data_IF_842441175545
#
_entry.id   IF_842441175545
#
_cell.length_a   1.000
_cell.length_b   1.000
_cell.length_c   1.000
_cell.angle_alpha   90.00
_cell.angle_beta   90.00
_cell.angle_gamma   90.00
#
_symmetry.space_group_name_H-M   'P 1'
#
loop_
_entity.id
_entity.type
_entity.pdbx_description
1 polymer ?
#
# COMPACT_ATOMS: atom_id res chain seq x y z
N UNK A 1 18.70 -35.55 5.19
CA UNK A 1 18.96 -34.51 4.87
C UNK A 1 20.45 -33.95 4.25
N UNK A 2 20.68 -34.82 3.24
CA UNK A 2 22.04 -34.86 2.78
C UNK A 2 22.96 -33.49 2.45
N UNK A 3 21.86 -32.70 1.17
CA UNK A 3 21.88 -31.78 0.78
C UNK A 3 22.39 -30.44 1.52
N UNK A 4 21.89 -30.51 2.32
CA UNK A 4 21.24 -28.77 3.16
C UNK A 4 22.84 -28.31 3.38
N UNK A 5 23.79 -28.91 3.53
CA UNK A 5 24.97 -28.39 3.62
C UNK A 5 25.49 -27.00 2.11
N UNK A 6 25.48 -28.14 1.20
CA UNK A 6 25.13 -27.36 -0.40
C UNK A 6 24.18 -25.78 -0.16
N UNK A 7 23.26 -26.41 0.19
CA UNK A 7 22.08 -24.81 0.11
C UNK A 7 22.57 -23.75 0.60
N UNK A 8 23.65 -23.69 2.09
CA UNK A 8 23.98 -23.12 3.27
C UNK A 8 24.96 -22.52 2.79
N UNK A 9 25.43 -23.32 2.18
CA UNK A 9 27.23 -23.07 1.28
C UNK A 9 26.74 -21.55 0.09
N UNK A 10 25.73 -22.35 -0.66
CA UNK A 10 25.27 -21.53 -2.13
C UNK A 10 24.77 -19.96 -1.63
N UNK A 11 23.70 -19.87 -0.36
CA UNK A 11 22.68 -19.32 0.11
C UNK A 11 23.81 -17.70 0.72
N UNK A 12 25.13 -18.59 1.88
CA UNK A 12 26.37 -17.98 2.09
C UNK A 12 26.76 -16.87 0.98
N UNK A 13 27.09 -17.83 0.05
CA UNK A 13 28.05 -17.16 -1.03
C UNK A 13 27.72 -15.63 -1.81
N UNK A 14 25.95 -15.63 -1.76
CA UNK A 14 25.18 -14.83 -2.23
C UNK A 14 25.10 -14.02 -1.20
N UNK A 15 24.21 -14.35 0.48
CA UNK A 15 24.52 -13.32 1.20
C UNK A 15 25.32 -12.28 1.59
N UNK A 16 26.95 -13.27 1.31
CA UNK A 16 27.85 -12.20 1.04
C UNK A 16 28.45 -11.24 0.45
N UNK A 17 27.92 -11.65 -0.89
CA UNK A 17 27.66 -10.69 -1.83
C UNK A 17 26.64 -9.72 -1.75
N UNK A 18 25.84 -9.40 -0.60
CA UNK A 18 25.13 -8.65 -0.09
C UNK A 18 24.09 -8.36 -1.38
N UNK A 19 23.89 -9.24 -2.49
CA UNK A 19 23.06 -8.84 -4.02
C UNK A 19 21.58 -8.00 -3.23
N UNK A 20 21.53 -8.61 -2.18
CA UNK A 20 19.68 -8.00 -1.58
C UNK A 20 19.87 -7.37 -0.40
N UNK A 21 20.11 -6.13 -0.29
CA UNK A 21 19.76 -5.51 0.66
C UNK A 21 18.61 -5.53 1.82
N UNK A 22 19.21 -5.84 3.28
CA UNK A 22 17.74 -5.75 4.41
C UNK A 22 16.60 -6.89 4.41
N UNK A 23 17.47 -8.38 3.53
CA UNK A 23 16.87 -9.37 3.67
C UNK A 23 17.43 -10.70 4.49
N UNK A 24 16.50 -11.12 5.33
CA UNK A 24 17.68 -12.21 6.18
C UNK A 24 18.13 -13.49 6.15
N UNK A 25 19.04 -13.87 6.06
CA UNK A 25 20.13 -15.28 5.94
C UNK A 25 19.10 -16.42 5.89
N UNK A 26 18.28 -16.10 6.48
CA UNK A 26 16.72 -17.55 6.43
C UNK A 26 16.36 -17.87 5.59
N UNK A 27 15.93 -16.64 4.98
CA UNK A 27 14.97 -16.65 3.73
C UNK A 27 15.85 -17.12 2.27
N UNK A 28 17.49 -16.61 2.50
CA UNK A 28 18.22 -17.08 1.36
C UNK A 28 18.36 -18.53 1.58
N UNK A 29 18.35 -19.37 2.71
CA UNK A 29 18.11 -20.47 2.86
C UNK A 29 16.91 -21.38 2.43
N UNK A 30 15.77 -20.76 2.97
CA UNK A 30 14.35 -20.90 2.63
C UNK A 30 14.48 -21.12 0.99
N UNK A 31 14.62 -20.31 0.21
CA UNK A 31 14.74 -20.39 -1.42
C UNK A 31 15.48 -21.21 -1.83
N UNK A 32 16.42 -21.17 -1.27
CA UNK A 32 17.58 -22.56 -1.55
C UNK A 32 16.94 -24.03 -1.29
N UNK A 33 16.65 -24.16 0.04
CA UNK A 33 15.51 -25.19 -0.12
C UNK A 33 14.43 -25.92 -0.72
N UNK A 34 13.68 -24.83 -1.06
CA UNK A 34 12.86 -25.18 -2.47
C UNK A 34 13.58 -25.62 -3.49
N UNK A 35 14.51 -24.95 -4.38
CA UNK A 35 15.52 -24.96 -5.28
C UNK A 35 16.13 -26.33 -4.83
N UNK A 36 16.44 -26.70 -4.23
CA UNK A 36 17.08 -28.40 -3.72
C UNK A 36 15.91 -29.23 -4.27
N UNK A 37 14.84 -28.64 -3.59
CA UNK A 37 13.20 -29.89 -3.64
C UNK A 37 13.20 -30.01 -5.12
N UNK A 38 12.91 -29.06 -5.92
CA UNK A 38 12.79 -28.96 -6.98
C UNK A 38 13.90 -29.68 -8.21
N UNK A 39 15.16 -29.63 -7.76
CA UNK A 39 16.36 -30.21 -8.18
C UNK A 39 15.95 -31.97 -7.92
N UNK A 40 15.77 -32.57 -6.81
CA UNK A 40 15.79 -33.46 -6.27
C UNK A 40 14.47 -34.28 -7.06
N UNK A 41 13.50 -33.37 -7.79
CA UNK A 41 12.15 -33.99 -8.25
C UNK A 41 12.53 -34.16 -9.53
N UNK A 42 12.93 -33.39 -9.96
CA UNK A 42 13.78 -33.34 -11.85
C UNK A 42 14.69 -33.73 -12.64
N UNK A 43 15.81 -34.23 -11.12
CA UNK A 43 17.32 -34.80 -11.77
C UNK A 43 16.64 -35.62 -12.83
N UNK A 44 17.37 -36.13 -13.46
CA UNK A 44 17.66 -37.49 -14.53
C UNK A 44 19.04 -37.66 -14.40
N UNK A 45 19.75 -38.96 -14.02
CA UNK A 45 21.18 -39.35 -13.81
C UNK A 45 21.18 -40.20 -15.17
N UNK A 46 20.68 -40.54 -16.18
CA UNK A 46 21.00 -40.78 -17.57
C UNK A 46 21.70 -38.94 -18.11
N UNK A 47 21.11 -38.48 -17.78
CA UNK A 47 22.34 -36.98 -18.61
C UNK A 47 23.62 -37.11 -18.28
N UNK A 48 24.36 -37.97 -17.60
CA UNK A 48 25.49 -37.57 -17.06
C UNK A 48 26.15 -36.76 -16.08
N UNK A 49 25.09 -35.79 -15.77
CA UNK A 49 25.48 -34.41 -14.84
C UNK A 49 25.57 -35.07 -13.62
N UNK A 50 26.63 -34.78 -13.07
CA UNK A 50 26.53 -34.84 -11.57
C UNK A 50 25.08 -33.95 -10.87
N UNK A 51 24.27 -34.72 -9.65
CA UNK A 51 23.56 -34.07 -8.46
C UNK A 51 23.83 -32.89 -8.16
N UNK A 52 25.11 -32.89 -7.44
CA UNK A 52 25.51 -31.49 -7.02
C UNK A 52 25.63 -30.43 -8.21
N UNK A 53 26.09 -30.78 -9.15
CA UNK A 53 26.58 -29.65 -10.32
C UNK A 53 24.97 -28.98 -10.36
N UNK A 54 24.48 -30.26 -11.00
CA UNK A 54 22.52 -29.78 -11.40
C UNK A 54 21.99 -29.06 -10.40
N UNK A 55 21.92 -29.06 -8.93
CA UNK A 55 21.38 -28.78 -7.80
C UNK A 55 21.57 -27.32 -7.61
N UNK A 56 23.31 -27.49 -7.62
CA UNK A 56 23.52 -25.89 -7.50
C UNK A 56 23.43 -24.71 -8.59
N UNK A 57 23.12 -25.02 -9.78
CA UNK A 57 22.26 -24.33 -10.54
C UNK A 57 20.81 -24.04 -9.89
N UNK A 58 20.04 -24.90 -9.94
CA UNK A 58 18.64 -24.73 -9.85
C UNK A 58 18.80 -24.24 -8.17
N UNK A 59 19.28 -24.26 -6.67
CA UNK A 59 19.27 -23.64 -5.94
C UNK A 59 19.93 -22.28 -5.88
N UNK A 60 20.54 -21.64 -6.60
CA UNK A 60 20.99 -20.44 -7.03
C UNK A 60 19.88 -19.38 -7.57
N UNK A 61 19.65 -20.04 -8.85
CA UNK A 61 18.12 -19.55 -9.74
C UNK A 61 16.68 -19.57 -8.46
N UNK A 62 16.59 -20.33 -7.61
CA UNK A 62 15.20 -20.14 -6.70
C UNK A 62 15.54 -19.18 -5.28
N UNK A 63 17.08 -18.91 -5.49
CA UNK A 63 17.20 -18.28 -4.35
C UNK A 63 17.08 -17.10 -4.63
N UNK A 64 17.54 -16.65 -6.16
CA UNK A 64 17.68 -14.99 -6.72
C UNK A 64 16.44 -14.75 -6.73
N UNK A 65 15.36 -15.52 -7.42
CA UNK A 65 13.89 -15.40 -7.91
C UNK A 65 13.21 -15.04 -6.89
N UNK A 66 13.15 -16.02 -5.76
CA UNK A 66 12.78 -15.52 -4.48
C UNK A 66 12.80 -14.22 -3.78
N UNK A 67 13.98 -14.19 -3.55
CA UNK A 67 14.29 -12.51 -2.80
C UNK A 67 14.09 -11.49 -3.51
N UNK A 68 13.87 -11.48 -4.94
CA UNK A 68 13.72 -10.78 -6.14
C UNK A 68 12.15 -10.29 -5.98
N UNK A 69 11.13 -11.34 -6.02
CA UNK A 69 10.23 -11.41 -5.84
C UNK A 69 9.95 -10.70 -4.20
N UNK A 70 10.11 -10.96 -3.35
CA UNK A 70 10.47 -10.96 -1.97
C UNK A 70 10.82 -8.88 -1.66
N UNK A 71 11.40 -8.89 -2.52
CA UNK A 71 12.23 -7.27 -2.28
C UNK A 71 11.27 -6.09 -3.16
N UNK A 72 10.81 -7.13 -4.40
CA UNK A 72 9.61 -6.27 -5.07
C UNK A 72 8.15 -6.30 -3.41
N UNK A 73 8.22 -7.03 -3.13
CA UNK A 73 6.54 -6.99 -2.19
C UNK A 73 6.87 -5.96 -1.13
N UNK A 74 8.16 -6.10 -0.19
CA UNK A 74 8.71 -5.38 0.54
C UNK A 74 8.94 -4.21 0.49
N UNK A 75 9.43 -3.79 -1.41
CA UNK A 75 8.82 -2.08 -1.62
C UNK A 75 7.04 -1.71 -1.93
N UNK A 76 6.39 -2.59 -2.60
CA UNK A 76 5.45 -2.12 -2.81
C UNK A 76 4.43 -1.63 -1.07
N UNK A 77 4.30 -2.53 -0.24
CA UNK A 77 4.20 -2.94 1.40
C UNK A 77 4.84 -1.25 2.32
N UNK A 78 5.81 -1.29 1.67
CA UNK A 78 6.69 -0.02 2.22
C UNK A 78 6.17 1.45 1.68
N UNK A 79 5.99 1.41 0.18
CA UNK A 79 5.14 2.62 -0.31
C UNK A 79 3.66 2.89 0.29
N UNK A 80 2.58 1.41 0.24
CA UNK A 80 1.40 1.72 1.27
C UNK A 80 1.64 2.01 1.95
N UNK A 81 2.59 1.62 2.91
CA UNK A 81 2.64 1.96 4.62
C UNK A 81 2.78 3.66 4.21
N UNK A 82 3.86 4.08 3.87
CA UNK A 82 4.17 5.63 3.34
C UNK A 82 2.74 6.13 2.95
N UNK A 83 2.40 5.76 2.06
CA UNK A 83 1.20 6.65 1.37
C UNK A 83 -0.20 6.70 3.05
N UNK A 84 -0.15 5.68 3.75
CA UNK A 84 -1.02 5.81 4.97
C UNK A 84 -0.79 6.72 5.72
N UNK A 85 0.62 6.98 6.20
CA UNK A 85 1.48 8.00 6.96
C UNK A 85 1.02 9.14 6.22
N UNK A 86 1.46 9.30 4.70
CA UNK A 86 1.67 10.83 4.76
C UNK A 86 -0.46 11.02 4.64
N UNK A 87 -1.02 10.14 4.79
CA UNK A 87 -2.99 10.87 4.86
C UNK A 87 -2.81 11.08 6.07
N UNK A 88 -2.59 10.31 6.83
CA UNK A 88 -3.04 10.50 8.87
C UNK A 88 -1.95 11.95 8.91
N UNK A 89 -0.79 11.96 8.61
CA UNK A 89 -0.29 13.46 8.76
C UNK A 89 -0.75 14.63 8.29
N UNK A 90 -1.22 14.49 6.97
CA UNK A 90 -1.86 15.55 6.01
C UNK A 90 -2.98 15.92 7.15
N UNK A 91 -4.10 15.08 7.62
CA UNK A 91 -4.92 15.31 8.24
C UNK A 91 -4.91 15.43 9.74
N UNK A 92 -3.72 15.27 10.30
CA UNK A 92 -3.65 15.30 11.75
C UNK A 92 -3.02 16.96 11.80
N UNK A 93 -2.91 17.26 10.74
CA UNK A 93 -2.05 18.80 10.77
C UNK A 93 -3.02 19.61 10.46
N UNK A 94 -4.55 19.35 10.28
CA UNK A 94 -5.79 20.09 10.59
C UNK A 94 -5.93 21.58 11.66
N UNK A 95 -5.43 20.05 12.94
CA UNK A 95 -5.93 20.78 13.89
C UNK A 95 -4.17 21.29 14.78
N UNK A 96 -4.64 22.65 15.87
CA UNK A 96 -3.25 23.02 16.18
C UNK A 96 -2.05 21.87 16.91
N UNK A 97 -1.12 21.63 16.90
CA UNK A 97 -0.63 21.02 18.15
C UNK A 97 -0.57 20.83 19.25
N UNK A 98 -1.31 19.42 19.46
CA UNK A 98 -1.83 19.43 21.13
C UNK A 98 -0.68 19.83 21.88
N UNK A 99 -1.98 20.70 22.83
CA UNK A 99 -1.34 21.81 24.08
C UNK A 99 -0.63 20.81 24.91
N UNK A 100 0.44 20.50 25.81
CA UNK A 100 0.21 19.69 26.58
C UNK A 100 -0.89 19.42 27.39
N UNK A 101 -1.60 20.34 27.65
CA UNK A 101 -3.16 20.30 28.98
C UNK A 101 -4.06 19.98 27.88
N UNK A 102 -3.77 19.65 26.56
CA UNK A 102 -5.21 19.49 25.96
C UNK A 102 -6.44 18.89 26.65
N UNK A 103 -7.70 19.49 26.75
CA UNK A 103 -8.67 18.35 27.48
C UNK A 103 -9.02 16.91 26.69
N UNK A 104 -9.62 16.06 27.36
CA UNK A 104 -9.92 14.87 27.00
C UNK A 104 -11.19 15.03 26.11
N UNK A 105 -11.59 16.01 26.24
CA UNK A 105 -12.81 16.57 24.64
C UNK A 105 -12.23 16.80 23.80
N UNK A 106 -11.27 17.68 23.74
CA UNK A 106 -10.41 18.28 22.61
C UNK A 106 -9.44 17.16 21.56
N UNK A 107 -9.51 16.05 22.46
CA UNK A 107 -8.78 14.81 22.02
C UNK A 107 -9.62 14.08 21.13
N UNK A 108 -10.66 13.90 21.51
CA UNK A 108 -11.71 13.42 21.31
C UNK A 108 -12.09 13.36 19.85
N UNK A 109 -12.65 15.29 19.84
CA UNK A 109 -12.90 15.60 18.51
C UNK A 109 -11.95 15.77 17.45
N UNK A 110 -10.54 15.96 17.99
CA UNK A 110 -9.56 15.55 17.03
C UNK A 110 -9.45 13.97 16.38
N UNK A 111 -9.72 12.90 17.20
CA UNK A 111 -10.03 11.65 16.73
C UNK A 111 -10.62 11.38 15.54
N UNK A 112 -12.07 11.99 15.83
CA UNK A 112 -13.47 12.32 15.16
C UNK A 112 -12.55 13.35 13.91
N UNK A 113 -12.31 13.85 14.11
CA UNK A 113 -12.03 14.41 12.85
C UNK A 113 -10.88 13.64 11.85
N UNK A 114 -10.03 13.47 12.44
CA UNK A 114 -9.12 12.23 11.57
C UNK A 114 -9.75 10.92 11.18
N UNK A 115 -10.84 10.47 11.96
CA UNK A 115 -11.27 9.43 11.57
C UNK A 115 -12.80 9.70 10.95
N UNK A 116 -12.97 10.94 10.27
CA UNK A 116 -13.77 11.04 9.28
C UNK A 116 -13.40 10.98 8.22
N UNK A 117 -11.79 12.06 8.11
CA UNK A 117 -10.73 12.20 7.10
C UNK A 117 -10.81 10.99 6.49
N UNK A 118 -10.15 10.17 7.29
CA UNK A 118 -9.75 8.98 6.78
C UNK A 118 -10.53 7.93 6.25
N UNK A 119 -12.00 8.24 7.07
CA UNK A 119 -13.23 7.33 6.09
C UNK A 119 -13.61 7.62 4.52
N UNK A 120 -13.16 8.95 4.17
CA UNK A 120 -13.45 9.56 2.97
C UNK A 120 -12.23 9.20 2.35
N UNK A 121 -10.96 9.51 3.26
CA UNK A 121 -9.85 8.60 2.34
C UNK A 121 -10.27 7.13 1.70
N UNK A 122 -10.65 6.26 2.44
CA UNK A 122 -10.98 4.84 2.48
C UNK A 122 -12.09 4.80 1.34
N UNK A 123 -12.92 6.20 1.32
CA UNK A 123 -13.42 5.35 0.31
C UNK A 123 -13.48 5.81 -1.29
N UNK A 124 -12.75 6.73 -1.38
CA UNK A 124 -11.81 6.97 -2.71
C UNK A 124 -11.25 6.03 -3.16
N UNK A 125 -10.49 5.47 -2.34
CA UNK A 125 -9.20 4.52 -2.62
C UNK A 125 -10.29 3.09 -2.91
N UNK A 126 -11.14 2.74 -2.49
CA UNK A 126 -12.15 1.65 -2.88
C UNK A 126 -13.11 2.14 -3.85
N UNK A 127 -13.07 3.12 -4.13
CA UNK A 127 -13.66 3.47 -5.09
C UNK A 127 -13.32 3.16 -6.85
N UNK A 128 -13.55 2.33 -6.81
CA UNK A 128 -12.96 1.23 -8.36
C UNK A 128 -13.37 2.43 -9.70
N UNK A 129 -13.41 3.13 -9.71
CA UNK A 129 -14.17 3.99 -10.84
C UNK A 129 -12.88 4.03 -11.92
N UNK A 130 -11.84 3.43 -11.71
CA UNK A 130 -11.20 3.08 -12.79
C UNK A 130 -10.61 1.90 -13.31
N UNK A 131 -11.07 0.67 -12.14
CA UNK A 131 -10.39 -0.49 -11.84
C UNK A 131 -11.58 -0.95 -11.97
N UNK A 132 -11.47 -2.23 -13.29
CA UNK A 132 -12.87 -3.78 -13.19
C UNK A 132 -12.42 -4.62 -11.83
N UNK A 133 -11.98 -3.85 -10.65
CA UNK A 133 -11.87 -4.82 -9.80
C UNK A 133 -14.00 -4.57 -9.12
N UNK A 134 -14.25 -5.64 -8.85
CA UNK A 134 -15.44 -5.93 -8.42
C UNK A 134 -15.60 -5.79 -6.99
N UNK A 135 -16.03 -5.23 -5.95
CA UNK A 135 -16.25 -4.20 -4.45
C UNK A 135 -16.13 -5.68 -3.89
N UNK A 136 -15.23 -6.15 -2.80
CA UNK A 136 -14.69 -6.27 -1.49
C UNK A 136 -15.99 -6.32 -1.04
N UNK A 137 -17.17 -7.32 -0.60
CA UNK A 137 -17.98 -8.43 0.37
C UNK A 137 -18.28 -7.14 1.37
N UNK A 138 -19.51 -6.62 1.40
CA UNK A 138 -20.84 -6.67 2.12
C UNK A 138 -22.07 -7.35 1.79
N UNK A 139 -22.10 -7.87 2.35
CA UNK A 139 -23.33 -9.09 2.43
C UNK A 139 -24.75 -8.93 2.72
N UNK A 140 -24.83 -7.56 3.03
CA UNK A 140 -26.44 -6.92 3.32
C UNK A 140 -26.53 -5.94 1.74
N UNK A 141 -27.61 -6.22 1.36
CA UNK A 141 -28.24 -5.27 0.31
C UNK A 141 -28.27 -3.94 0.41
N UNK A 142 -29.23 -3.84 1.54
CA UNK A 142 -29.28 -2.50 2.50
C UNK A 142 -27.82 -1.47 2.38
N UNK A 143 -27.03 -1.85 3.13
CA UNK A 143 -25.66 -1.60 3.08
C UNK A 143 -24.83 -1.10 1.92
N UNK A 144 -25.20 -2.18 1.16
CA UNK A 144 -24.34 -1.83 -0.05
C UNK A 144 -24.81 -0.87 -1.32
N UNK A 145 -26.43 -0.48 -1.13
CA UNK A 145 -26.79 0.71 -2.08
C UNK A 145 -26.50 1.70 -1.06
N UNK A 146 -26.99 2.43 0.22
CA UNK A 146 -26.32 3.30 0.83
C UNK A 146 -24.80 3.45 1.10
N UNK A 147 -23.96 2.98 0.82
CA UNK A 147 -22.92 2.84 0.56
C UNK A 147 -22.11 3.35 -1.25
N UNK A 148 -22.90 2.89 -2.12
CA UNK A 148 -23.17 3.31 -3.35
C UNK A 148 -23.55 4.76 -3.22
N UNK A 149 -24.31 4.87 -3.32
CA UNK A 149 -25.45 6.20 -3.42
C UNK A 149 -23.73 7.46 -2.48
N UNK A 150 -23.60 7.00 -1.47
CA UNK A 150 -22.07 7.69 -0.83
C UNK A 150 -21.19 7.91 -1.53
N UNK A 151 -20.86 6.66 -1.91
CA UNK A 151 -19.92 6.57 -3.04
C UNK A 151 -19.86 7.69 -4.69
N UNK A 152 -21.33 7.74 -5.05
CA UNK A 152 -21.54 8.49 -6.18
C UNK A 152 -21.56 10.04 -6.04
N UNK A 153 -22.08 10.30 -4.32
CA UNK A 153 -21.90 11.41 -4.38
C UNK A 153 -20.80 12.12 -4.36
N UNK A 154 -19.67 11.39 -3.19
CA UNK A 154 -18.58 11.49 -3.39
C UNK A 154 -17.65 11.87 -4.53
N UNK A 155 -18.01 11.24 -5.84
CA UNK A 155 -17.41 11.49 -6.82
C UNK A 155 -18.30 12.76 -7.62
N UNK A 156 -19.43 13.07 -7.50
CA UNK A 156 -19.55 14.15 -7.85
C UNK A 156 -19.09 15.02 -7.32
N UNK A 157 -18.86 14.94 -5.70
CA UNK A 157 -17.96 16.16 -4.57
C UNK A 157 -16.79 16.39 -5.83
N UNK A 158 -15.85 15.29 -5.83
CA UNK A 158 -14.88 15.63 -6.20
C UNK A 158 -14.92 16.63 -7.85
N UNK A 159 -15.92 16.74 -8.61
CA UNK A 159 -15.76 17.92 -9.77
C UNK A 159 -15.70 18.77 -9.12
N UNK A 160 -16.17 19.12 -8.02
CA UNK A 160 -16.30 20.79 -7.66
C UNK A 160 -15.19 21.07 -7.36
N UNK A 161 -14.06 19.96 -7.04
CA UNK A 161 -12.70 20.76 -6.38
C UNK A 161 -12.32 21.18 -7.35
N UNK A 162 -11.09 22.32 -7.03
CA UNK A 162 -9.98 22.89 -7.80
C UNK A 162 -9.02 21.62 -8.74
N UNK A 163 -8.88 22.09 -9.48
CA UNK A 163 -7.83 21.39 -10.77
C UNK A 163 -7.00 20.30 -9.97
N UNK A 164 -6.00 21.38 -9.64
CA UNK A 164 -5.26 20.95 -8.46
C UNK A 164 -5.32 19.97 -7.39
N UNK A 165 -6.27 20.03 -6.67
CA UNK A 165 -6.66 19.18 -5.67
C UNK A 165 -6.98 17.74 -6.46
N UNK A 166 -8.12 18.01 -7.63
CA UNK A 166 -8.43 16.93 -8.53
C UNK A 166 -7.05 16.13 -8.75
N UNK A 167 -6.05 16.55 -9.70
CA UNK A 167 -4.64 15.90 -9.50
C UNK A 167 -4.17 15.47 -8.58
N UNK A 168 -4.32 16.05 -7.36
CA UNK A 168 -3.75 15.58 -6.13
C UNK A 168 -4.51 14.07 -5.67
N UNK A 169 -5.78 13.87 -5.46
CA UNK A 169 -6.60 13.37 -5.27
C UNK A 169 -6.61 11.76 -6.07
N UNK A 170 -6.47 12.09 -7.04
CA UNK A 170 -6.14 11.52 -8.87
C UNK A 170 -4.88 10.55 -8.35
N UNK A 171 -3.85 11.37 -8.51
CA UNK A 171 -2.84 10.77 -8.08
C UNK A 171 -2.30 9.91 -7.08
N UNK A 172 -3.03 10.46 -6.02
CA UNK A 172 -2.60 9.81 -5.10
C UNK A 172 -3.48 8.55 -4.54
N UNK A 173 -5.01 8.92 -5.36
CA UNK A 173 -5.94 7.16 -4.30
C UNK A 173 -5.65 6.53 -5.73
N UNK A 174 -5.84 6.81 -6.82
CA UNK A 174 -6.07 6.22 -7.72
C UNK A 174 -4.63 5.76 -8.77
N UNK A 175 -4.11 6.15 -8.91
CA UNK A 175 -2.59 6.22 -9.23
C UNK A 175 -2.07 5.71 -8.31
N UNK A 176 -1.69 5.94 -7.14
CA UNK A 176 -1.00 4.95 -6.06
C UNK A 176 0.50 6.03 -5.97
N UNK A 177 0.35 6.93 -6.05
CA UNK A 177 1.86 7.74 -5.81
C UNK A 177 1.57 8.65 -4.49
N UNK A 178 3.11 8.80 -3.86
CA UNK A 178 3.11 9.49 -2.51
C UNK A 178 3.53 10.58 -3.20
N UNK A 179 3.58 11.24 -2.22
CA UNK A 179 3.17 12.82 -2.18
C UNK A 179 4.38 13.92 -2.71
N UNK A 180 5.82 13.04 -2.59
CA UNK A 180 6.71 13.96 -3.24
C UNK A 180 6.60 13.42 -4.16
N UNK A 181 6.84 12.71 -4.96
CA UNK A 181 6.26 12.26 -6.40
C UNK A 181 5.21 13.37 -7.19
N UNK A 182 3.96 13.05 -7.00
CA UNK A 182 3.08 14.16 -7.03
C UNK A 182 3.46 15.80 -6.63
N UNK A 183 4.43 15.70 -5.95
CA UNK A 183 5.20 17.13 -6.16
C UNK A 183 5.71 17.63 -7.31
N UNK A 184 6.94 16.59 -7.70
CA UNK A 184 7.96 16.55 -8.54
C UNK A 184 7.07 16.87 -10.33
N UNK A 185 5.66 15.99 -10.68
CA UNK A 185 4.94 15.88 -11.34
C UNK A 185 4.16 17.27 -11.45
N UNK A 186 3.71 17.84 -10.77
CA UNK A 186 3.23 18.88 -10.20
C UNK A 186 4.12 20.49 -10.37
N UNK A 187 5.40 20.17 -10.29
CA UNK A 187 6.26 21.55 -10.07
C UNK A 187 5.58 22.08 -8.65
N UNK A 188 5.45 21.63 -7.77
CA UNK A 188 5.34 21.77 -5.78
C UNK A 188 5.87 21.03 -5.03
N UNK A 189 5.70 21.97 -3.80
CA UNK A 189 6.50 21.38 -2.59
C UNK A 189 5.91 19.99 -2.02
N UNK A 190 6.15 19.13 -1.58
CA UNK A 190 5.56 18.01 -1.14
C UNK A 190 4.23 18.98 0.13
N UNK A 191 5.19 19.62 0.94
CA UNK A 191 4.08 20.76 1.76
C UNK A 191 2.54 21.37 0.49
N UNK A 192 2.86 21.38 -0.03
CA UNK A 192 1.56 22.07 -0.80
C UNK A 192 0.87 20.94 -1.43
N UNK A 193 1.52 19.90 -1.96
CA UNK A 193 0.61 18.83 -2.04
C UNK A 193 -0.19 18.25 -0.78
N UNK A 194 0.31 18.17 0.79
CA UNK A 194 -0.41 18.07 1.55
C UNK A 194 -1.50 19.14 2.17
N UNK A 195 -1.16 20.63 2.10
CA UNK A 195 -2.12 21.18 1.92
C UNK A 195 -3.06 20.83 0.83
N UNK A 196 -2.85 20.70 -0.45
CA UNK A 196 -4.29 20.71 -1.38
C UNK A 196 -4.87 19.15 -1.12
N UNK A 197 -4.03 18.21 -0.67
CA UNK A 197 -4.64 16.80 -0.31
C UNK A 197 -5.83 16.85 1.11
N UNK A 198 -5.24 18.09 1.79
CA UNK A 198 -5.82 18.39 2.99
C UNK A 198 -7.56 19.48 2.95
N UNK A 199 -7.12 19.92 1.99
CA UNK A 199 -8.30 21.46 1.80
C UNK A 199 -9.07 20.24 0.49
N UNK A 200 -8.99 19.31 0.04
CA UNK A 200 -9.56 18.89 -0.39
C UNK A 200 -10.83 17.59 -0.17
N UNK A 201 -10.21 16.89 1.03
CA UNK A 201 -10.71 15.87 2.19
C UNK A 201 -11.71 16.66 2.43
N UNK A 202 -11.34 17.84 3.81
CA UNK A 202 -12.43 18.82 4.00
C UNK A 202 -13.15 19.38 3.18
N UNK A 203 -13.22 19.85 2.17
CA UNK A 203 -14.56 19.87 1.30
C UNK A 203 -15.36 18.85 0.73
N UNK A 204 -14.67 17.55 0.60
CA UNK A 204 -15.47 16.41 0.11
C UNK A 204 -16.43 15.85 1.81
N UNK A 205 -15.78 16.30 2.46
CA UNK A 205 -16.11 15.88 3.88
C UNK A 205 -17.66 16.79 3.97
N UNK A 206 -17.32 17.98 4.02
CA UNK A 206 -18.58 19.20 4.65
C UNK A 206 -19.60 18.97 3.37
N UNK A 207 -19.29 18.74 2.02
CA UNK A 207 -20.44 18.56 1.04
C UNK A 207 -21.19 17.45 1.72
N UNK A 208 -20.74 16.10 1.97
CA UNK A 208 -21.62 14.65 2.85
C UNK A 208 -22.30 14.97 3.74
N UNK A 209 -21.64 15.55 4.96
CA UNK A 209 -22.11 16.36 5.87
C UNK A 209 -23.77 17.07 5.89
N UNK A 210 -23.49 17.95 4.89
CA UNK A 210 -24.75 18.76 4.18
C UNK A 210 -25.72 18.06 3.78
N UNK A 211 -25.51 17.10 2.74
CA UNK A 211 -26.43 16.28 2.06
C UNK A 211 -27.09 14.85 2.89
N UNK A 212 -26.47 14.86 4.00
CA UNK A 212 -27.31 14.32 5.20
C UNK A 212 -27.85 14.41 5.92
N UNK A 213 -27.50 15.61 6.03
CA UNK A 213 -28.46 16.58 7.02
C UNK A 213 -30.02 16.94 6.24
N UNK A 214 -29.99 16.99 4.95
CA UNK A 214 -30.73 17.34 4.17
C UNK A 214 -32.29 15.91 3.89
N UNK A 215 -31.63 15.41 4.22
CA UNK A 215 -32.66 14.21 4.21
C UNK A 215 -32.91 13.80 5.52
N UNK A 216 -32.36 13.81 6.45
CA UNK A 216 -33.29 14.22 7.54
C UNK A 216 -34.13 14.73 8.00
N UNK A 217 -34.43 16.07 7.21
CA UNK A 217 -35.37 17.17 7.49
C UNK A 217 -36.49 16.84 6.35
N UNK A 218 -36.60 16.14 5.75
CA UNK A 218 -37.40 15.81 4.53
C UNK A 218 -37.95 14.98 4.12
#
# INVERSE_FOLDING_TARGET
>A
MAYMPLVKMIAGTLFSARSFDGVPFEEYVQYGAEGLIQAMRRYDPQQGVKFESYASHRIRGAIITGLEKATEVNQQVSTLRRMAQERINSLAALQPAPSRKATPQESFDRLVEVSLGLAVAYMLDDSSLFSDRTPTHWDDGASNLAYKQLQTRLLAAVQDLSQNEQKVLDQHYFQHEPFDLIAQHLGLTKGRISQLHRSALTKLRATLAVSHLGELIG
#
